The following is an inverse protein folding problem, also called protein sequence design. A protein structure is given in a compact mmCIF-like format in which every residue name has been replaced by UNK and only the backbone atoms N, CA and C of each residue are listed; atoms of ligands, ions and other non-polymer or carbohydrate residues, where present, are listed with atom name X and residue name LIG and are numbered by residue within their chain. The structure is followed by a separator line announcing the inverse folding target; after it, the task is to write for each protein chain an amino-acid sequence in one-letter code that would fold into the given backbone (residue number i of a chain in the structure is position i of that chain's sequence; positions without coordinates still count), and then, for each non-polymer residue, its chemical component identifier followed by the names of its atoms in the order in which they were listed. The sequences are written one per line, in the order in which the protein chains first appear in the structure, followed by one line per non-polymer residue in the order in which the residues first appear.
data_IF_809302756545
#
_entry.id   IF_809302756545
#
_cell.length_a   1.000
_cell.length_b   1.000
_cell.length_c   1.000
_cell.angle_alpha   90.00
_cell.angle_beta   90.00
_cell.angle_gamma   90.00
#
_symmetry.space_group_name_H-M   'P 1'
#
loop_
_entity.id
_entity.type
_entity.pdbx_description
1 polymer ?
#
# COMPACT_ATOMS: atom_id res chain seq x y z
N UNK A 1 -3.60 8.97 4.25
CA UNK A 1 -2.87 7.97 3.58
C UNK A 1 -1.90 6.87 4.79
N UNK A 2 -0.84 7.75 5.77
CA UNK A 2 -0.52 7.38 7.10
C UNK A 2 -1.40 6.23 7.67
N UNK A 3 -2.62 6.70 8.25
CA UNK A 3 -3.34 6.08 8.91
C UNK A 3 -4.08 4.76 8.14
N UNK A 4 -4.46 5.08 7.22
CA UNK A 4 -4.87 4.18 6.12
C UNK A 4 -3.46 2.82 5.72
N UNK A 5 -2.32 2.86 5.73
CA UNK A 5 -1.04 2.13 5.94
C UNK A 5 -1.11 0.98 7.26
N UNK A 6 -1.11 1.83 8.32
CA UNK A 6 -1.48 1.15 9.72
C UNK A 6 -2.56 0.48 10.00
N UNK A 7 -4.14 0.83 9.42
CA UNK A 7 -5.07 0.35 9.68
C UNK A 7 -4.56 -1.32 8.95
N UNK A 8 -4.77 -0.58 7.51
CA UNK A 8 -4.33 -2.40 6.29
C UNK A 8 -3.22 -3.07 7.75
N UNK A 9 -1.86 -2.34 7.80
CA UNK A 9 -1.43 -3.57 8.74
C UNK A 9 -1.88 -4.17 9.61
N UNK A 10 -2.34 -3.54 10.79
CA UNK A 10 -3.04 -3.91 12.22
C UNK A 10 -4.16 -4.80 11.72
N UNK A 11 -5.36 -4.85 10.57
CA UNK A 11 -5.92 -5.28 10.07
C UNK A 11 -5.40 -7.27 9.78
N UNK A 12 -3.89 -6.75 8.95
CA UNK A 12 -3.38 -7.94 8.08
C UNK A 12 -2.84 -9.06 9.63
N UNK A 13 -2.60 -8.16 10.63
CA UNK A 13 -1.96 -8.42 11.94
C UNK A 13 -2.96 -9.77 12.78
N UNK A 14 -4.20 -9.18 12.73
CA UNK A 14 -5.06 -9.88 13.31
C UNK A 14 -5.85 -10.74 12.34
N UNK A 15 -6.38 -11.98 12.96
CA UNK A 15 -7.28 -13.33 12.44
C UNK A 15 -8.92 -13.07 13.22
N UNK A 16 -8.74 -12.31 13.84
CA UNK A 16 -9.95 -12.38 14.78
C UNK A 16 -11.24 -11.43 14.07
N UNK A 17 -11.83 -11.62 13.50
CA UNK A 17 -13.18 -10.50 12.42
C UNK A 17 -13.82 -9.63 13.74
N UNK A 18 -13.80 -9.66 14.84
CA UNK A 18 -14.45 -8.73 15.92
C UNK A 18 -13.47 -7.65 15.68
N UNK A 19 -12.23 -7.85 16.27
CA UNK A 19 -11.28 -7.21 16.22
C UNK A 19 -10.61 -6.16 14.96
N UNK A 20 -10.80 -6.72 13.64
CA UNK A 20 -11.07 -6.19 12.55
C UNK A 20 -12.05 -5.32 12.62
N UNK A 21 -13.14 -5.55 13.05
CA UNK A 21 -14.36 -4.32 12.98
C UNK A 21 -13.95 -3.37 13.97
N UNK A 22 -13.53 -3.42 15.36
CA UNK A 22 -13.01 -2.65 16.06
C UNK A 22 -12.10 -1.37 15.20
N UNK A 23 -11.13 -2.21 14.66
CA UNK A 23 -10.13 -1.54 13.78
C UNK A 23 -10.81 -0.43 12.81
N UNK A 24 -11.57 -0.66 12.09
CA UNK A 24 -12.33 0.14 10.63
C UNK A 24 -13.07 1.12 11.61
N UNK A 25 -13.91 0.84 12.79
CA UNK A 25 -14.82 1.57 13.44
C UNK A 25 -13.72 3.00 13.82
N UNK A 26 -12.62 2.97 14.57
CA UNK A 26 -11.93 3.46 15.11
C UNK A 26 -10.99 4.33 13.86
N UNK A 27 -11.01 3.79 12.87
CA UNK A 27 -10.17 4.58 11.66
C UNK A 27 -11.25 5.73 10.79
N UNK A 28 -12.74 5.34 11.29
CA UNK A 28 -13.62 5.72 10.55
C UNK A 28 -14.02 7.20 11.24
N UNK A 29 -13.97 6.94 12.54
CA UNK A 29 -14.20 8.11 13.63
C UNK A 29 -12.95 8.81 13.33
N UNK A 30 -11.96 8.64 13.43
CA UNK A 30 -10.70 9.35 13.45
C UNK A 30 -10.42 10.39 12.29
N UNK A 31 -10.89 10.09 11.09
CA UNK A 31 -10.18 9.97 9.79
C UNK A 31 -11.15 11.27 9.12
N UNK A 32 -10.83 12.04 8.32
CA UNK A 32 -10.76 13.00 7.12
C UNK A 32 -11.75 12.23 6.36
N UNK A 33 -12.81 13.29 5.90
CA UNK A 33 -14.17 12.38 4.66
C UNK A 33 -13.39 12.00 3.61
N UNK A 34 -12.10 12.75 2.69
CA UNK A 34 -11.71 12.33 1.99
C UNK A 34 -10.99 10.66 1.90
N UNK A 35 -10.19 10.85 3.20
CA UNK A 35 -9.23 9.60 3.47
C UNK A 35 -10.70 8.37 3.49
N UNK A 36 -11.22 9.07 4.53
CA UNK A 36 -12.98 7.99 4.36
C UNK A 36 -13.08 7.22 2.75
N UNK A 37 -13.40 8.04 2.39
CA UNK A 37 -14.07 7.76 0.72
C UNK A 37 -13.43 6.73 -0.13
N UNK A 38 -11.90 6.78 0.17
CA UNK A 38 -10.66 6.50 -0.43
C UNK A 38 -11.08 4.84 0.10
N UNK A 39 -10.51 4.92 1.64
CA UNK A 39 -10.67 3.40 2.33
C UNK A 39 -12.13 2.63 2.03
N UNK A 40 -13.14 3.31 2.28
CA UNK A 40 -14.00 2.63 1.40
C UNK A 40 -13.85 1.84 -0.36
N UNK A 41 -13.95 2.91 -0.77
CA UNK A 41 -13.37 2.43 -2.31
C UNK A 41 -11.94 1.17 -2.41
N UNK A 42 -11.43 1.59 -1.79
CA UNK A 42 -10.22 -0.03 -1.84
C UNK A 42 -11.11 -0.91 -1.28
N UNK A 43 -11.50 -0.73 0.39
CA UNK A 43 -12.00 -2.34 0.30
C UNK A 43 -13.09 -2.57 -0.66
N UNK A 44 -14.19 -2.14 -1.14
CA UNK A 44 -15.21 -2.32 -1.85
C UNK A 44 -14.56 -2.63 -3.66
N UNK A 45 -12.84 -2.83 -3.68
CA UNK A 45 -12.76 -3.08 -4.59
C UNK A 45 -12.94 -2.16 -6.32
N UNK A 46 -13.34 -0.92 -5.88
CA UNK A 46 -13.67 0.24 -6.60
C UNK A 46 -12.74 1.26 -7.04
N UNK A 47 -11.92 0.49 -7.18
CA UNK A 47 -10.25 1.10 -7.12
C UNK A 47 -10.48 1.94 -8.94
N UNK A 48 -9.64 2.94 -8.82
CA UNK A 48 -9.72 3.61 -10.57
C UNK A 48 -8.74 2.59 -11.36
N UNK A 49 -9.24 2.52 -12.44
CA UNK A 49 -7.91 1.60 -13.71
C UNK A 49 -6.80 2.40 -13.30
N UNK A 50 -5.63 1.87 -13.43
CA UNK A 50 -3.88 1.70 -13.10
C UNK A 50 -3.80 2.72 -14.00
N UNK A 51 -3.32 4.10 -13.75
CA UNK A 51 -3.34 5.20 -14.30
C UNK A 51 -1.60 4.79 -15.41
N UNK A 52 -0.99 4.06 -14.80
CA UNK A 52 1.17 4.17 -15.43
C UNK A 52 0.93 2.43 -15.70
N UNK A 53 2.02 2.26 -16.16
CA UNK A 53 2.40 1.15 -16.09
C UNK A 53 3.67 0.55 -15.35
N UNK A 54 3.40 -0.48 -14.71
CA UNK A 54 4.62 -1.07 -13.27
C UNK A 54 6.24 -0.37 -14.21
N UNK A 55 6.30 -0.83 -15.05
CA UNK A 55 8.13 -0.58 -15.01
C UNK A 55 8.29 0.89 -15.22
N UNK A 56 6.99 2.33 -15.05
CA UNK A 56 7.81 3.66 -14.28
C UNK A 56 7.58 3.95 -13.28
N UNK A 57 7.00 2.75 -12.06
CA UNK A 57 7.11 2.63 -10.94
C UNK A 57 8.64 2.28 -10.37
N UNK A 58 9.21 1.11 -11.25
CA UNK A 58 10.29 0.70 -10.84
C UNK A 58 11.33 1.75 -11.07
N UNK A 59 11.14 2.71 -12.44
CA UNK A 59 12.19 3.58 -12.84
C UNK A 59 12.02 4.98 -11.70
N UNK A 60 10.79 5.17 -11.09
CA UNK A 60 10.76 5.67 -9.87
C UNK A 60 11.50 5.57 -8.47
N UNK A 61 10.77 4.25 -8.21
CA UNK A 61 11.64 3.84 -7.19
C UNK A 61 13.23 4.08 -7.03
N UNK A 62 13.74 3.42 -8.43
CA UNK A 62 15.33 3.60 -8.32
C UNK A 62 15.68 5.04 -8.45
N UNK A 63 14.73 5.73 -8.80
CA UNK A 63 15.27 6.88 -8.79
C UNK A 63 15.15 7.92 -7.69
N UNK A 64 14.28 7.64 -6.63
CA UNK A 64 14.09 8.12 -5.62
C UNK A 64 15.22 7.26 -4.15
N UNK A 65 15.41 6.24 -4.57
CA UNK A 65 16.71 5.45 -3.95
C UNK A 65 17.99 5.70 -4.37
N UNK A 66 18.26 6.63 -5.08
CA UNK A 66 19.40 6.81 -5.67
C UNK A 66 20.17 5.84 -6.15
N UNK A 67 19.11 4.43 -6.40
CA UNK A 67 20.20 3.53 -6.83
C UNK A 67 19.98 3.42 -8.41
N UNK A 68 20.88 2.60 -8.96
CA UNK A 68 20.41 2.05 -10.50
C UNK A 68 19.71 1.31 -10.57
N UNK A 69 19.16 1.18 -11.85
CA UNK A 69 17.85 0.43 -12.11
C UNK A 69 18.34 -0.93 -11.92
N UNK A 70 19.43 -1.68 -12.76
CA UNK A 70 19.69 -2.90 -12.72
C UNK A 70 19.61 -3.62 -10.93
N UNK A 71 20.23 -2.52 -10.24
CA UNK A 71 20.33 -3.09 -8.83
C UNK A 71 19.02 -3.43 -8.19
N UNK A 72 17.89 -2.09 -8.68
CA UNK A 72 16.81 -2.29 -8.23
C UNK A 72 16.11 -3.64 -9.17
N UNK A 73 15.97 -4.15 -10.07
CA UNK A 73 15.66 -5.39 -10.84
C UNK A 73 16.21 -6.33 -10.48
N UNK A 74 17.54 -6.77 -10.14
CA UNK A 74 17.80 -7.57 -9.12
C UNK A 74 17.08 -8.35 -7.95
N UNK A 75 17.08 -6.77 -7.05
CA UNK A 75 16.43 -7.41 -6.09
C UNK A 75 14.84 -7.61 -6.17
N UNK A 76 13.85 -7.01 -6.98
CA UNK A 76 13.39 -7.30 -7.24
C UNK A 76 12.70 -8.82 -7.86
N UNK A 77 13.42 -9.58 -8.13
CA UNK A 77 14.23 -10.55 -8.98
C UNK A 77 13.81 -12.02 -7.81
N UNK A 78 14.49 -11.15 -6.82
CA UNK A 78 14.41 -12.13 -5.49
C UNK A 78 13.70 -11.98 -4.52
N UNK A 79 12.68 -10.44 -4.49
CA UNK A 79 11.29 -10.57 -3.91
C UNK A 79 9.87 -10.98 -4.08
N UNK A 80 10.07 -11.21 -5.28
CA UNK A 80 8.83 -11.40 -6.34
C UNK A 80 7.66 -10.54 -6.32
N UNK A 81 7.79 -9.42 -5.49
CA UNK A 81 6.80 -8.76 -5.22
C UNK A 81 7.36 -6.75 -5.54
N UNK A 82 6.33 -6.20 -6.11
CA UNK A 82 7.46 -4.76 -6.44
C UNK A 82 7.11 -3.63 -5.43
N UNK A 83 5.87 -4.07 -4.74
CA UNK A 83 5.23 -2.96 -3.56
C UNK A 83 6.22 -3.38 -2.20
N UNK A 84 6.52 -4.58 -1.55
CA UNK A 84 7.77 -4.93 -1.19
C UNK A 84 8.96 -4.83 -1.67
N UNK A 85 9.10 -4.65 -2.75
CA UNK A 85 10.95 -4.34 -2.94
C UNK A 85 10.62 -2.65 -3.00
N UNK A 86 9.97 -1.86 -3.26
CA UNK A 86 9.75 -0.20 -3.40
C UNK A 86 10.04 0.17 -1.50
N UNK A 87 9.34 -0.69 -0.82
CA UNK A 87 8.74 -0.87 0.98
C UNK A 87 10.37 -0.88 1.29
N UNK A 88 11.64 -1.76 0.88
CA UNK A 88 12.46 -1.85 1.26
C UNK A 88 14.03 -1.28 0.95
N UNK A 89 13.82 -0.88 -0.35
CA UNK A 89 14.86 0.32 -0.72
C UNK A 89 14.78 1.89 -0.91
#
# INVERSE_FOLDING_TARGET
MRKFAQLVENIDKTNSTKEKLNLLVQYFEDCDPRSALWAIALFANRRPKRPFKSSLMRQWAANASNLPLWLFEESYHIVGDLAETVATI
#
